data_IF_056601898975
#
_entry.id   IF_056601898975
#
_cell.length_a   1.000
_cell.length_b   1.000
_cell.length_c   1.000
_cell.angle_alpha   90.00
_cell.angle_beta   90.00
_cell.angle_gamma   90.00
#
_symmetry.space_group_name_H-M   'P 1'
#
loop_
_entity.id
_entity.type
_entity.pdbx_description
1 polymer ?
#
# COMPACT_ATOMS: atom_id res chain seq x y z
N UNK A 1 -2.51 -22.09 9.65
CA UNK A 1 -2.13 -20.72 9.78
C UNK A 1 -3.50 -19.98 10.81
N UNK A 2 -3.39 -19.71 11.45
CA UNK A 2 -4.14 -18.29 12.39
C UNK A 2 -4.45 -17.30 12.18
N UNK A 3 -5.98 -17.60 11.48
CA UNK A 3 -6.92 -16.40 10.94
C UNK A 3 -7.32 -15.49 12.14
N UNK A 4 -7.05 -14.05 12.12
CA UNK A 4 -7.74 -13.03 12.88
C UNK A 4 -8.77 -12.39 12.53
N UNK A 5 -10.03 -12.25 13.25
CA UNK A 5 -11.22 -11.73 12.63
C UNK A 5 -10.91 -10.17 12.87
N UNK A 6 -11.45 -9.54 11.81
CA UNK A 6 -11.34 -8.16 11.98
C UNK A 6 -12.89 -7.80 11.17
N UNK A 7 -12.81 -6.80 12.67
CA UNK A 7 -14.30 -6.24 12.19
C UNK A 7 -14.55 -4.99 11.15
N UNK A 8 -15.36 -5.13 9.92
CA UNK A 8 -15.33 -3.92 9.64
C UNK A 8 -17.03 -3.83 9.26
N UNK A 9 -16.78 -2.24 8.46
CA UNK A 9 -18.58 -1.81 8.37
C UNK A 9 -19.37 -2.97 6.64
N UNK A 10 -20.71 -2.95 7.03
CA UNK A 10 -20.88 -4.09 5.61
C UNK A 10 -20.62 -3.09 4.33
N UNK A 11 -20.66 -1.74 4.50
CA UNK A 11 -20.23 -0.63 3.46
C UNK A 11 -18.42 -1.27 3.36
N UNK A 12 -17.58 -1.43 3.77
CA UNK A 12 -16.50 -1.57 3.71
C UNK A 12 -15.95 -3.12 3.12
N UNK A 13 -16.99 -4.19 3.63
CA UNK A 13 -16.63 -5.43 3.11
C UNK A 13 -17.34 -5.46 1.53
N UNK A 14 -18.51 -4.77 1.09
CA UNK A 14 -18.79 -4.83 -0.23
C UNK A 14 -18.20 -4.15 -1.12
N UNK A 15 -16.89 -2.99 -0.63
CA UNK A 15 -16.06 -2.58 -1.47
C UNK A 15 -14.94 -3.48 -1.68
N UNK A 16 -14.50 -4.45 -1.05
CA UNK A 16 -13.51 -5.32 -0.68
C UNK A 16 -14.24 -6.33 -1.80
N UNK A 17 -15.15 -7.06 -1.72
CA UNK A 17 -15.70 -7.15 -2.94
C UNK A 17 -15.85 -6.90 -4.23
N UNK A 18 -16.15 -6.00 -4.25
CA UNK A 18 -16.30 -5.12 -5.80
C UNK A 18 -14.67 -5.26 -6.03
N UNK A 19 -13.49 -5.05 -5.21
CA UNK A 19 -12.35 -4.98 -5.64
C UNK A 19 -11.48 -6.10 -5.72
N UNK A 20 -12.22 -7.25 -5.51
CA UNK A 20 -11.80 -8.75 -5.84
C UNK A 20 -12.52 -9.68 -7.01
N UNK A 21 -11.15 -9.70 -7.72
CA UNK A 21 -11.70 -10.97 -8.81
C UNK A 21 -12.07 -12.20 -8.37
N UNK A 22 -12.75 -12.73 -9.47
CA UNK A 22 -13.37 -13.94 -9.09
C UNK A 22 -12.32 -15.04 -8.40
N UNK A 23 -12.49 -15.57 -7.41
CA UNK A 23 -12.01 -16.60 -6.85
C UNK A 23 -10.90 -16.46 -5.68
N UNK A 24 -10.80 -14.71 -5.68
CA UNK A 24 -10.48 -14.19 -4.52
C UNK A 24 -11.15 -14.31 -3.32
N UNK A 25 -9.66 -14.25 -2.14
CA UNK A 25 -10.24 -14.27 -0.85
C UNK A 25 -9.86 -12.92 0.06
N UNK A 26 -10.72 -12.68 1.03
CA UNK A 26 -10.59 -11.38 1.75
C UNK A 26 -9.29 -11.12 2.16
N UNK A 27 -8.54 -11.89 2.28
CA UNK A 27 -6.85 -12.26 3.13
C UNK A 27 -5.91 -11.39 2.08
N UNK A 28 -6.46 -12.01 0.25
CA UNK A 28 -5.68 -11.61 -0.82
C UNK A 28 -5.93 -10.57 -1.44
N UNK A 29 -7.36 -9.59 -1.34
CA UNK A 29 -7.33 -8.07 -1.41
C UNK A 29 -6.72 -7.52 -0.44
N UNK A 30 -7.06 -7.81 1.08
CA UNK A 30 -6.34 -7.03 2.01
C UNK A 30 -4.81 -7.11 1.32
N UNK A 31 -4.30 -8.40 1.42
CA UNK A 31 -2.77 -7.77 0.78
C UNK A 31 -2.37 -7.15 -0.29
N UNK A 32 -3.01 -6.90 -1.42
CA UNK A 32 -2.44 -6.21 -2.31
C UNK A 32 -3.07 -4.94 -1.96
N UNK A 33 -3.96 -4.26 -1.39
CA UNK A 33 -4.07 -3.16 -0.92
C UNK A 33 -2.86 -2.74 -0.04
N UNK A 34 -2.55 -3.34 0.74
CA UNK A 34 -1.46 -3.31 1.72
C UNK A 34 -0.17 -3.27 0.86
N UNK A 35 0.10 -3.94 -0.04
CA UNK A 35 1.07 -3.68 -0.80
C UNK A 35 1.40 -2.32 -1.39
N UNK A 36 -0.22 -1.95 -2.68
CA UNK A 36 -0.03 -0.60 -2.75
C UNK A 36 0.04 0.58 -2.15
N UNK A 37 -0.43 0.43 -1.19
CA UNK A 37 -0.16 1.88 0.21
C UNK A 37 0.89 2.05 0.50
N UNK A 38 2.15 0.54 0.88
CA UNK A 38 3.41 0.76 0.95
C UNK A 38 4.24 1.19 0.05
N UNK A 39 3.72 0.55 -1.42
CA UNK A 39 4.00 1.44 -2.08
C UNK A 39 4.12 2.93 -2.28
N UNK A 40 2.91 3.25 -2.73
CA UNK A 40 2.70 4.94 -2.84
C UNK A 40 3.25 5.53 -1.52
N UNK A 41 3.49 4.71 0.01
CA UNK A 41 4.17 5.79 0.94
C UNK A 41 5.49 5.88 0.83
N UNK A 42 6.19 5.02 0.35
CA UNK A 42 7.54 4.82 -0.71
C UNK A 42 8.14 5.83 -1.19
N UNK A 43 6.77 6.26 -2.17
CA UNK A 43 7.13 6.77 -3.19
C UNK A 43 7.08 8.59 -2.98
N UNK A 44 6.17 8.97 -1.79
CA UNK A 44 5.60 10.05 -1.54
C UNK A 44 7.10 10.42 -0.99
N UNK A 45 7.68 9.50 0.37
CA UNK A 45 8.80 9.74 1.09
C UNK A 45 10.13 9.96 0.50
N UNK A 46 9.91 9.49 -1.09
CA UNK A 46 11.42 9.61 -1.97
C UNK A 46 11.21 10.90 -2.62
N UNK A 47 9.89 10.90 -3.19
CA UNK A 47 9.78 12.31 -3.92
C UNK A 47 9.74 13.48 -2.80
N UNK A 48 9.81 13.46 -1.35
CA UNK A 48 10.10 14.16 -0.47
C UNK A 48 11.50 14.69 0.02
N UNK A 49 12.14 13.50 -0.14
CA UNK A 49 14.10 13.35 -0.20
C UNK A 49 14.56 14.20 -1.37
N UNK A 50 14.14 13.84 -2.80
CA UNK A 50 14.58 14.36 -3.88
C UNK A 50 14.05 15.77 -4.10
N UNK A 51 13.14 16.47 -3.67
CA UNK A 51 12.65 17.80 -3.69
C UNK A 51 13.60 18.77 -2.81
N UNK A 52 13.94 17.73 -1.27
CA UNK A 52 14.81 18.93 -0.60
C UNK A 52 16.08 18.75 -0.37
N UNK A 53 16.23 17.81 -0.89
CA UNK A 53 18.49 17.29 -0.76
C UNK A 53 18.78 17.52 -2.24
N UNK A 54 19.29 18.71 -2.18
CA UNK A 54 20.38 19.22 -2.98
C UNK A 54 21.50 18.12 -3.27
N UNK A 55 21.18 18.23 -4.77
CA UNK A 55 22.64 16.71 -5.53
C UNK A 55 24.11 17.73 -5.25
N UNK A 56 24.51 16.37 -3.94
CA UNK A 56 25.74 17.13 -4.41
C UNK A 56 26.56 15.85 -5.26
N UNK A 57 27.32 16.76 -6.62
CA UNK A 57 28.42 15.85 -7.51
C UNK A 57 29.83 15.48 -6.99
N UNK A 58 29.57 13.83 -6.73
CA UNK A 58 30.67 13.75 -6.54
C UNK A 58 32.24 14.20 -6.31
N UNK A 59 32.26 15.07 -7.60
CA UNK A 59 33.44 16.10 -7.84
C UNK A 59 33.49 17.26 -6.74
N UNK A 60 32.64 17.45 -5.98
CA UNK A 60 32.75 18.48 -5.42
C UNK A 60 32.74 17.91 -3.99
N UNK A 61 33.37 17.26 -3.49
CA UNK A 61 33.67 16.15 -2.25
C UNK A 61 35.38 16.25 -1.78
#
# INVERSE_FOLDING_TARGET
MTNTTISVTKETKKALLDLGTKGETYDSIIRKLLKRFAWKKLDDEWNKILANDEFIPLDEL
#
